data_IF_707322086547
#
_entry.id   IF_707322086547
#
_cell.length_a   1.000
_cell.length_b   1.000
_cell.length_c   1.000
_cell.angle_alpha   90.00
_cell.angle_beta   90.00
_cell.angle_gamma   90.00
#
_symmetry.space_group_name_H-M   'P 1'
#
loop_
_entity.id
_entity.type
_entity.pdbx_description
1 polymer ?
#
# COMPACT_ATOMS: atom_id res chain seq x y z
N UNK A 1 -4.16 -10.23 -2.39
CA UNK A 1 -3.96 -8.65 -3.00
C UNK A 1 -2.78 -8.46 -2.20
N UNK A 2 -2.81 -8.62 -0.79
CA UNK A 2 -1.80 -7.86 0.20
C UNK A 2 -0.20 -8.15 0.22
N UNK A 3 0.18 -9.54 -0.44
CA UNK A 3 1.09 -10.00 -0.97
C UNK A 3 1.78 -9.00 -1.73
N UNK A 4 1.02 -8.67 -2.97
CA UNK A 4 1.05 -8.09 -4.07
C UNK A 4 1.49 -6.91 -3.52
N UNK A 5 0.83 -5.97 -2.06
CA UNK A 5 1.14 -4.71 -1.93
C UNK A 5 2.45 -5.11 -1.17
N UNK A 6 2.71 -5.91 0.07
CA UNK A 6 4.01 -6.35 0.12
C UNK A 6 4.69 -6.23 -0.57
N UNK A 7 4.87 -6.71 -1.72
CA UNK A 7 5.91 -6.46 -2.72
C UNK A 7 6.33 -5.38 -3.53
N UNK A 8 5.10 -4.82 -3.75
CA UNK A 8 5.78 -3.15 -4.27
C UNK A 8 6.31 -2.93 -3.36
N UNK A 9 6.27 -2.68 -1.57
CA UNK A 9 6.46 -1.82 -0.76
C UNK A 9 8.09 -2.29 -0.51
N UNK A 10 8.07 -3.33 -0.92
CA UNK A 10 9.58 -4.26 -0.94
C UNK A 10 10.88 -3.18 -2.23
N UNK A 11 9.38 -3.19 -3.02
CA UNK A 11 10.15 -2.98 -4.28
C UNK A 11 10.89 -1.37 -4.49
N UNK A 12 10.19 -0.50 -3.14
CA UNK A 12 10.29 1.13 -2.57
C UNK A 12 11.39 1.30 -1.39
N UNK A 13 11.65 0.03 -1.36
CA UNK A 13 13.04 0.34 -0.11
C UNK A 13 12.40 0.41 0.91
N UNK A 14 10.93 -0.09 1.20
CA UNK A 14 10.23 -0.07 2.21
C UNK A 14 9.52 0.96 2.18
N UNK A 15 9.38 2.00 1.48
CA UNK A 15 8.43 3.20 1.63
C UNK A 15 7.47 3.35 -0.20
N UNK A 16 6.00 3.19 0.38
CA UNK A 16 5.24 3.29 -0.86
C UNK A 16 5.20 4.68 -0.55
N UNK A 17 5.62 5.52 -1.74
CA UNK A 17 5.04 6.94 -1.74
C UNK A 17 3.81 7.41 -2.23
N UNK A 18 2.63 6.56 -2.11
CA UNK A 18 1.22 7.32 -1.78
C UNK A 18 0.52 6.07 -0.98
N UNK A 19 -0.44 6.56 -0.62
CA UNK A 19 -1.80 5.83 -0.05
C UNK A 19 -3.25 5.48 -1.01
N UNK A 20 -4.15 5.05 -0.16
CA UNK A 20 -5.05 4.76 -1.01
C UNK A 20 -6.05 6.30 -1.12
N UNK A 21 -5.15 7.25 -0.78
CA UNK A 21 -6.03 8.75 -1.17
C UNK A 21 -5.62 8.70 -2.39
N UNK A 22 -4.38 8.40 -3.58
CA UNK A 22 -3.92 8.32 -4.57
C UNK A 22 -5.35 8.77 -5.21
N UNK A 23 -4.99 8.94 -6.32
CA UNK A 23 -6.25 8.86 -7.44
C UNK A 23 -6.62 7.37 -8.27
N UNK A 24 -7.34 6.98 -8.34
CA UNK A 24 -7.75 5.47 -9.02
C UNK A 24 -6.40 5.18 -10.18
N UNK A 25 -6.09 5.97 -10.92
CA UNK A 25 -5.28 5.96 -12.60
C UNK A 25 -3.72 5.46 -11.65
N UNK A 26 -3.51 6.50 -10.69
CA UNK A 26 -2.15 6.49 -10.18
C UNK A 26 -2.36 4.90 -9.76
N UNK A 27 -3.10 4.53 -9.44
CA UNK A 27 -3.32 3.01 -8.00
C UNK A 27 -3.25 1.99 -9.27
N UNK A 28 -4.13 2.23 -9.93
CA UNK A 28 -4.00 0.89 -11.18
C UNK A 28 -2.66 0.88 -11.87
N UNK A 29 -2.25 2.32 -12.16
CA UNK A 29 -0.60 1.87 -12.45
C UNK A 29 0.58 1.54 -11.93
N UNK A 30 0.15 1.63 -10.67
CA UNK A 30 1.34 1.39 -9.84
C UNK A 30 1.43 -0.41 -9.27
N UNK A 31 -0.23 -0.50 -9.27
CA UNK A 31 -0.34 -1.57 -8.41
C UNK A 31 -1.10 -2.65 -8.91
N UNK A 32 -1.94 -2.09 -10.33
CA UNK A 32 -2.59 -3.44 -10.97
C UNK A 32 -4.29 -3.10 -10.76
N UNK A 33 -4.68 -2.63 -9.38
CA UNK A 33 -5.64 -3.13 -8.81
C UNK A 33 -6.46 -1.70 -8.64
N UNK A 34 -7.41 -2.20 -8.52
CA UNK A 34 -8.69 -0.75 -8.06
C UNK A 34 -8.48 -0.33 -7.34
N UNK A 35 -9.12 1.06 -6.90
CA UNK A 35 -8.76 1.71 -6.08
C UNK A 35 -9.28 1.11 -5.07
N UNK A 36 -10.91 0.17 -5.04
CA UNK A 36 -10.89 -0.21 -3.60
C UNK A 36 -10.32 -1.61 -3.22
N UNK A 37 -9.64 -2.14 -4.36
CA UNK A 37 -9.75 -3.48 -3.92
C UNK A 37 -7.82 -2.88 -3.33
N UNK A 38 -7.15 -1.71 -3.91
CA UNK A 38 -6.39 -1.48 -3.18
C UNK A 38 -6.70 -0.90 -1.64
N UNK A 39 -7.63 -0.19 -1.53
CA UNK A 39 -7.88 0.40 -0.33
C UNK A 39 -8.24 -1.07 0.72
N UNK A 40 -8.79 -2.07 0.52
CA UNK A 40 -8.98 -3.30 1.15
C UNK A 40 -7.95 -3.81 1.71
N UNK A 41 -7.07 -3.93 0.50
CA UNK A 41 -5.21 -4.74 1.07
C UNK A 41 -4.98 -3.77 1.87
N UNK A 42 -4.73 -2.56 1.61
CA UNK A 42 -3.75 -1.72 3.11
C UNK A 42 -4.65 -1.56 4.06
N UNK A 43 -5.81 -1.65 4.21
CA UNK A 43 -7.00 -2.04 5.25
C UNK A 43 -6.33 -3.16 6.22
N UNK A 44 -6.31 -4.18 5.62
CA UNK A 44 -6.26 -5.62 6.07
C UNK A 44 -4.58 -5.59 6.30
N UNK A 45 -3.29 -4.92 5.64
CA UNK A 45 -2.24 -5.01 6.30
C UNK A 45 -2.38 -4.08 6.97
N UNK A 46 -2.87 -2.96 7.45
CA UNK A 46 -2.60 -2.12 8.62
C UNK A 46 -3.37 -2.22 9.78
N UNK A 47 -4.21 -3.56 9.58
CA UNK A 47 -4.89 -3.87 11.00
C UNK A 47 -4.40 -5.25 11.20
N UNK A 48 -3.48 -5.68 10.23
CA UNK A 48 -2.39 -7.08 10.98
C UNK A 48 -0.84 -6.04 11.43
N UNK A 49 -1.39 -5.17 11.37
CA UNK A 49 0.64 -4.31 11.72
C UNK A 49 1.70 -4.49 10.76
N UNK A 50 1.28 -4.90 9.89
CA UNK A 50 2.46 -5.18 8.60
C UNK A 50 2.92 -3.88 7.82
N UNK A 51 2.08 -2.83 8.68
CA UNK A 51 2.18 -1.71 7.28
C UNK A 51 2.14 -0.79 8.45
N UNK A 52 2.39 0.71 8.25
CA UNK A 52 2.13 2.32 8.94
C UNK A 52 2.02 3.14 8.04
N UNK A 53 0.90 3.76 8.05
CA UNK A 53 0.51 5.11 7.28
C UNK A 53 0.88 6.40 7.59
N UNK A 54 1.83 7.23 7.17
CA UNK A 54 2.46 8.34 7.51
C UNK A 54 2.39 8.84 6.66
N UNK A 55 2.66 10.47 6.76
CA UNK A 55 2.76 11.53 5.99
C UNK A 55 2.10 11.07 4.29
N UNK A 56 1.04 10.85 3.96
CA UNK A 56 0.52 10.04 3.06
C UNK A 56 1.25 9.38 2.04
N UNK A 57 2.28 8.44 3.26
CA UNK A 57 3.37 7.15 2.48
C UNK A 57 2.48 5.75 3.33
N UNK A 58 3.12 4.80 2.97
CA UNK A 58 2.59 3.51 3.27
C UNK A 58 4.09 3.34 3.72
N UNK A 59 4.62 2.31 4.72
CA UNK A 59 5.62 1.92 4.80
C UNK A 59 5.64 0.98 5.86
N UNK A 60 6.48 0.19 5.15
CA UNK A 60 7.00 -1.52 6.19
C UNK A 60 6.47 -1.20 7.51
N UNK A 61 6.22 -1.98 8.41
CA UNK A 61 6.37 -1.93 9.84
C UNK A 61 7.51 -2.76 9.84
N UNK A 62 8.38 -2.75 10.85
CA UNK A 62 9.56 -3.40 10.39
C UNK A 62 9.57 -3.94 12.59
N UNK A 63 8.45 -3.90 13.28
CA UNK A 63 8.54 -4.34 14.67
C UNK A 63 9.40 -6.08 14.51
#
# INVERSE_FOLDING_TARGET
DAEKIMDLIESYAGVLPFTEKATPEIIFRETGLSKAAFKRAVGRLYKERRIQITDGKIRKNEA
#
